data_IF_266386998298
#
_entry.id   IF_266386998298
#
_cell.length_a   1.000
_cell.length_b   1.000
_cell.length_c   1.000
_cell.angle_alpha   90.00
_cell.angle_beta   90.00
_cell.angle_gamma   90.00
#
_symmetry.space_group_name_H-M   'P 1'
#
loop_
_entity.id
_entity.type
_entity.pdbx_description
1 polymer ?
#
# COMPACT_ATOMS: atom_id res chain seq x y z
N UNK A 1 32.02 -11.02 6.05
CA UNK A 1 30.15 -10.66 6.97
C UNK A 1 30.46 -9.15 7.65
N UNK A 2 30.58 -7.75 6.27
CA UNK A 2 30.88 -6.47 6.82
C UNK A 2 29.99 -5.80 8.35
N UNK A 3 29.12 -6.31 8.47
CA UNK A 3 28.04 -6.11 10.13
C UNK A 3 28.95 -6.48 11.31
N UNK A 4 30.26 -8.02 10.90
CA UNK A 4 31.17 -7.86 12.34
C UNK A 4 31.94 -6.88 12.20
N UNK A 5 32.68 -6.49 11.01
CA UNK A 5 33.47 -5.59 10.97
C UNK A 5 32.64 -3.89 11.88
N UNK A 6 32.03 -4.04 11.75
CA UNK A 6 31.32 -2.41 11.38
C UNK A 6 31.12 -2.62 13.63
N UNK A 7 31.10 -3.62 14.37
CA UNK A 7 30.57 -4.40 14.91
C UNK A 7 31.98 -3.98 16.21
N UNK A 8 32.96 -5.02 15.48
CA UNK A 8 34.05 -4.92 16.45
C UNK A 8 34.66 -2.99 16.25
N UNK A 9 34.78 -2.01 15.13
CA UNK A 9 35.08 -0.88 15.46
C UNK A 9 34.32 -0.06 16.13
N UNK A 10 32.91 -0.29 16.26
CA UNK A 10 31.86 0.35 16.98
C UNK A 10 32.00 0.33 18.92
N UNK A 11 33.13 -0.98 18.70
CA UNK A 11 33.26 -1.61 20.44
C UNK A 11 34.94 -0.62 20.98
N UNK A 12 35.66 -1.14 19.53
CA UNK A 12 36.80 -0.25 20.02
C UNK A 12 36.88 1.62 20.18
N UNK A 13 35.91 2.00 19.66
CA UNK A 13 35.87 3.20 19.50
C UNK A 13 34.72 3.56 20.82
N UNK A 14 34.65 2.92 21.43
CA UNK A 14 33.28 3.02 22.93
C UNK A 14 32.13 4.05 22.28
N UNK A 15 31.83 3.81 21.29
CA UNK A 15 30.33 4.13 19.97
C UNK A 15 29.12 3.53 21.29
N UNK A 16 28.47 4.09 22.35
CA UNK A 16 27.02 3.38 22.51
C UNK A 16 26.05 2.66 21.35
N UNK A 17 25.62 2.04 21.34
CA UNK A 17 24.56 1.23 20.97
C UNK A 17 23.60 0.49 21.38
N UNK A 18 21.84 1.50 21.08
CA UNK A 18 21.24 0.26 22.05
C UNK A 18 20.54 -0.82 21.45
N UNK A 19 20.76 -1.24 19.58
CA UNK A 19 20.16 -2.17 19.27
C UNK A 19 20.49 -2.04 17.55
N UNK A 20 20.91 -3.28 17.25
CA UNK A 20 21.21 -3.50 15.44
C UNK A 20 20.18 -4.06 15.22
N UNK A 21 19.78 -3.63 14.28
CA UNK A 21 18.38 -4.10 13.06
C UNK A 21 18.76 -4.96 11.83
N UNK A 22 19.25 -6.36 12.66
CA UNK A 22 19.67 -7.47 11.26
C UNK A 22 18.08 -8.47 11.45
N UNK A 23 18.20 -7.46 9.81
CA UNK A 23 17.01 -8.52 8.95
C UNK A 23 17.55 -9.87 8.72
N UNK A 24 17.58 -10.68 9.73
CA UNK A 24 18.29 -12.29 9.24
C UNK A 24 17.87 -12.75 8.68
N UNK A 25 16.17 -12.53 8.34
CA UNK A 25 15.49 -13.10 7.35
C UNK A 25 14.20 -12.57 6.50
N UNK A 26 14.15 -12.75 5.56
CA UNK A 26 12.80 -11.46 4.86
C UNK A 26 11.69 -12.52 5.42
N UNK A 27 10.60 -11.67 5.57
CA UNK A 27 9.57 -11.90 6.44
C UNK A 27 8.15 -12.79 5.59
N UNK A 28 9.08 -13.15 4.36
CA UNK A 28 8.10 -14.00 3.36
C UNK A 28 9.40 -14.64 2.70
N UNK A 29 9.20 -15.92 2.56
CA UNK A 29 10.32 -17.03 1.84
C UNK A 29 9.13 -17.40 1.48
N UNK A 30 9.06 -17.32 -0.11
CA UNK A 30 8.50 -17.85 -1.45
C UNK A 30 9.29 -19.48 -1.22
N UNK A 31 8.74 -20.15 -0.71
CA UNK A 31 9.35 -21.71 -0.97
C UNK A 31 8.46 -22.52 -2.23
N UNK A 32 9.59 -21.79 -3.26
CA UNK A 32 9.54 -22.64 -4.58
C UNK A 32 9.89 -23.97 -4.15
N UNK A 33 9.41 -25.38 -3.89
CA UNK A 33 9.86 -26.50 -3.09
C UNK A 33 9.32 -27.07 -4.20
N UNK A 34 10.19 -27.84 -4.65
CA UNK A 34 9.53 -29.08 -5.77
C UNK A 34 8.65 -30.04 -4.71
N UNK A 35 7.80 -30.51 -5.89
CA UNK A 35 6.41 -31.03 -5.32
C UNK A 35 6.70 -33.21 -5.25
N UNK A 36 7.78 -32.89 -4.07
CA UNK A 36 7.57 -34.07 -3.64
C UNK A 36 6.57 -34.19 -2.47
N UNK A 37 6.01 -35.42 -2.93
CA UNK A 37 4.39 -35.49 -1.85
C UNK A 37 5.10 -37.01 -0.92
N UNK A 38 4.99 -36.17 0.05
CA UNK A 38 5.09 -36.76 1.06
C UNK A 38 4.15 -36.90 2.36
N UNK A 39 2.78 -37.27 2.41
CA UNK A 39 1.64 -36.99 3.77
C UNK A 39 0.89 -36.04 3.69
N UNK A 40 -0.79 -36.43 4.01
CA UNK A 40 -1.79 -35.28 4.02
C UNK A 40 -1.33 -34.44 4.62
N UNK A 41 -0.35 -33.02 4.28
CA UNK A 41 -0.55 -32.19 5.06
C UNK A 41 -1.33 -31.24 4.94
N UNK A 42 -2.48 -31.14 6.21
CA UNK A 42 -3.43 -30.76 6.43
C UNK A 42 -2.92 -28.82 6.04
N UNK A 43 -2.98 -28.45 4.83
CA UNK A 43 -2.93 -26.95 4.63
C UNK A 43 -3.94 -26.40 5.32
N UNK A 44 -3.07 -25.47 6.40
CA UNK A 44 -4.39 -24.14 6.87
C UNK A 44 -5.12 -23.86 5.38
N UNK A 45 -6.49 -23.31 5.41
CA UNK A 45 -6.83 -22.66 4.05
C UNK A 45 -7.00 -21.31 5.03
N UNK A 46 -5.67 -21.11 4.67
CA UNK A 46 -5.24 -19.32 4.95
C UNK A 46 -5.88 -18.56 3.64
N UNK A 47 -7.04 -18.21 3.86
CA UNK A 47 -8.02 -17.13 3.08
C UNK A 47 -7.10 -16.12 2.43
N UNK A 48 -7.02 -16.29 1.37
CA UNK A 48 -5.47 -15.10 0.56
C UNK A 48 -6.43 -13.87 0.84
N UNK A 49 -5.34 -13.38 1.83
CA UNK A 49 -5.88 -11.88 1.87
C UNK A 49 -5.67 -11.37 1.14
N UNK A 50 -6.95 -10.37 0.65
CA UNK A 50 -6.89 -9.71 -0.53
C UNK A 50 -5.63 -8.89 -0.76
N UNK A 51 -4.77 -9.25 -1.61
CA UNK A 51 -3.64 -8.33 -1.66
C UNK A 51 -3.97 -6.48 -1.36
N UNK A 52 -3.64 -5.79 -0.89
CA UNK A 52 -3.98 -4.49 -0.70
C UNK A 52 -3.61 -3.63 -2.27
N UNK A 53 -4.66 -3.05 -2.66
CA UNK A 53 -4.74 -2.10 -3.41
C UNK A 53 -3.46 -1.06 -4.01
N UNK A 54 -3.07 -0.93 -5.04
CA UNK A 54 -2.20 -0.42 -4.88
C UNK A 54 -2.37 1.36 -4.86
N UNK A 55 -1.40 2.20 -4.53
CA UNK A 55 -1.94 3.45 -4.48
C UNK A 55 -2.23 4.26 -5.73
N UNK A 56 -3.40 5.25 -5.46
CA UNK A 56 -3.81 5.95 -6.53
C UNK A 56 -2.38 6.93 -6.72
N UNK A 57 -1.97 7.59 -7.51
CA UNK A 57 -1.14 8.19 -8.06
C UNK A 57 -1.33 9.80 -8.88
N UNK A 58 -1.44 10.96 -8.15
CA UNK A 58 -1.20 12.22 -8.98
C UNK A 58 -0.29 12.84 -9.57
N UNK A 59 -0.06 13.51 -10.73
CA UNK A 59 0.91 13.77 -11.27
C UNK A 59 2.35 12.87 -11.18
N UNK A 60 2.09 11.50 -11.82
CA UNK A 60 3.29 10.47 -12.06
C UNK A 60 4.27 11.15 -13.52
N UNK A 61 5.49 12.25 -12.77
CA UNK A 61 6.45 11.80 -13.47
C UNK A 61 7.65 10.43 -13.26
N UNK A 62 8.42 9.81 -14.09
CA UNK A 62 9.19 8.99 -14.57
C UNK A 62 9.19 8.47 -12.93
N UNK A 63 9.44 9.39 -11.94
CA UNK A 63 10.49 8.84 -11.01
C UNK A 63 9.57 9.15 -9.28
N UNK A 64 8.52 10.18 -9.62
CA UNK A 64 8.00 10.83 -8.40
C UNK A 64 6.32 11.27 -8.80
N UNK A 65 5.31 10.83 -7.85
CA UNK A 65 4.37 11.65 -7.81
C UNK A 65 4.30 12.05 -7.14
N UNK A 66 3.36 13.35 -7.66
CA UNK A 66 3.17 14.10 -6.61
C UNK A 66 2.65 13.99 -4.91
N UNK A 67 0.96 13.38 -5.09
CA UNK A 67 0.24 12.58 -4.33
C UNK A 67 0.03 10.96 -4.08
N UNK A 68 0.80 10.72 -3.51
CA UNK A 68 0.12 9.04 -3.03
C UNK A 68 -0.47 9.16 -1.92
N UNK A 69 -1.99 8.30 -2.42
CA UNK A 69 -3.32 8.01 -1.79
C UNK A 69 -3.53 6.62 -1.03
N UNK A 70 -3.29 5.94 -0.14
CA UNK A 70 -3.54 4.43 -0.04
C UNK A 70 -4.84 4.55 0.63
N UNK A 71 -5.88 3.86 0.91
CA UNK A 71 -6.67 3.33 1.87
C UNK A 71 -6.92 1.60 1.73
N UNK A 72 -7.57 0.93 2.38
CA UNK A 72 -8.42 -0.10 3.06
C UNK A 72 -9.55 0.17 2.35
N UNK A 73 -10.31 0.91 2.94
CA UNK A 73 -11.78 1.15 2.37
C UNK A 73 -12.04 2.72 2.09
N UNK A 74 -12.64 3.32 1.08
CA UNK A 74 -13.24 4.52 1.04
C UNK A 74 -14.92 4.55 0.68
N UNK A 75 -15.98 4.68 1.98
CA UNK A 75 -17.30 4.69 1.97
C UNK A 75 -17.64 6.08 2.24
N UNK A 76 -18.48 6.16 1.53
CA UNK A 76 -19.33 7.68 1.90
C UNK A 76 -20.85 7.44 2.33
N UNK A 77 -21.33 8.18 3.37
CA UNK A 77 -22.25 7.63 3.72
C UNK A 77 -23.21 9.09 3.37
N UNK A 78 -24.96 8.84 3.35
CA UNK A 78 -25.88 9.46 3.05
C UNK A 78 -26.83 8.99 3.37
N UNK A 79 -27.50 9.88 4.64
CA UNK A 79 -28.40 9.10 5.31
C UNK A 79 -28.08 8.00 5.94
N UNK A 80 -28.64 7.11 6.05
CA UNK A 80 -29.08 5.43 6.39
C UNK A 80 -28.24 4.51 4.83
N UNK A 81 -27.74 5.21 3.84
CA UNK A 81 -26.98 4.63 2.97
C UNK A 81 -25.69 4.71 2.65
N UNK A 82 -25.10 3.42 3.02
CA UNK A 82 -23.32 3.39 2.96
C UNK A 82 -23.11 2.86 1.61
N UNK A 83 -21.93 3.63 1.20
CA UNK A 83 -21.92 4.06 -0.55
C UNK A 83 -20.57 3.32 -0.29
N UNK A 84 -19.76 2.45 -1.21
CA UNK A 84 -18.60 1.98 -1.33
C UNK A 84 -17.60 2.51 -2.41
N UNK A 85 -16.72 2.88 -2.47
CA UNK A 85 -16.17 3.31 -3.79
C UNK A 85 -14.35 2.99 -3.67
N UNK A 86 -14.66 2.31 -2.68
CA UNK A 86 -12.90 1.14 -2.95
C UNK A 86 -12.71 0.84 -4.45
N UNK A 87 -13.07 -0.24 -4.95
CA UNK A 87 -12.99 -0.54 -6.11
C UNK A 87 -13.10 0.41 -7.25
N UNK A 88 -13.85 1.73 -7.04
CA UNK A 88 -14.14 2.29 -7.84
C UNK A 88 -12.88 3.34 -7.70
N UNK A 89 -12.03 3.58 -6.78
CA UNK A 89 -10.88 4.28 -6.52
C UNK A 89 -9.94 3.35 -6.86
N UNK A 90 -9.46 2.68 -6.26
CA UNK A 90 -8.21 1.52 -6.24
C UNK A 90 -8.03 0.52 -6.93
N UNK A 91 -9.54 -0.24 -7.49
CA UNK A 91 -9.80 -1.61 -8.61
C UNK A 91 -9.11 -1.46 -9.52
N UNK A 92 -8.87 -2.41 -10.25
CA UNK A 92 -8.32 -3.01 -11.92
C UNK A 92 -9.52 -1.86 -12.92
N UNK A 93 -10.33 -1.82 -12.58
CA UNK A 93 -11.29 -0.65 -13.68
C UNK A 93 -11.76 -0.08 -12.85
N UNK A 94 -11.07 0.97 -12.01
CA UNK A 94 -10.99 2.03 -11.59
C UNK A 94 -11.60 3.51 -12.04
N UNK A 95 -12.34 3.87 -12.04
CA UNK A 95 -13.25 4.92 -12.85
C UNK A 95 -13.04 6.08 -12.05
N UNK A 96 -12.33 6.76 -11.02
CA UNK A 96 -12.16 7.79 -10.45
C UNK A 96 -11.36 8.82 -11.31
N UNK A 97 -12.07 10.12 -11.52
CA UNK A 97 -11.07 10.66 -12.92
C UNK A 97 -10.29 11.99 -11.58
N UNK A 98 -9.45 12.35 -11.81
CA UNK A 98 -8.47 12.86 -10.76
C UNK A 98 -7.90 14.24 -11.06
N UNK A 99 -8.39 14.54 -12.66
CA UNK A 99 -7.71 15.48 -13.50
C UNK A 99 -8.32 17.33 -12.82
N UNK A 100 -8.89 16.84 -12.05
CA UNK A 100 -9.22 18.40 -11.03
C UNK A 100 -8.50 18.62 -10.03
N UNK A 101 -7.65 17.42 -9.71
CA UNK A 101 -6.33 17.96 -8.45
C UNK A 101 -5.52 18.68 -8.94
N UNK A 102 -4.40 19.18 -8.16
CA UNK A 102 -3.78 20.18 -8.14
C UNK A 102 -2.68 19.98 -7.04
N UNK A 103 -1.12 20.08 -7.75
CA UNK A 103 0.28 19.99 -6.97
C UNK A 103 1.09 21.20 -7.52
N UNK A 104 1.19 22.07 -6.45
CA UNK A 104 2.43 22.87 -6.45
C UNK A 104 3.71 22.74 -5.20
N UNK A 105 4.43 23.97 -5.45
CA UNK A 105 5.55 24.38 -4.46
C UNK A 105 4.97 24.36 -2.68
N UNK A 106 3.44 24.74 -2.50
CA UNK A 106 3.34 25.20 -1.21
C UNK A 106 2.02 24.33 -1.00
N UNK A 107 0.71 23.62 -2.20
CA UNK A 107 -0.19 23.58 -1.93
C UNK A 107 -0.52 22.18 -2.93
N UNK A 108 -1.32 21.34 -2.36
CA UNK A 108 -1.52 19.68 -2.90
C UNK A 108 -3.07 19.21 -2.35
N UNK A 109 -3.57 19.40 -3.41
CA UNK A 109 -5.13 18.81 -3.33
C UNK A 109 -5.33 18.17 -4.18
N UNK A 110 -6.08 16.82 -3.87
CA UNK A 110 -6.43 15.64 -4.44
C UNK A 110 -8.17 15.33 -4.49
N UNK A 111 -8.51 16.17 -5.93
CA UNK A 111 -9.97 15.69 -6.07
C UNK A 111 -10.10 14.57 -6.97
N UNK A 112 -11.35 13.74 -6.04
CA UNK A 112 -11.76 12.35 -6.18
C UNK A 112 -13.10 12.43 -6.91
N UNK A 113 -13.02 12.69 -8.12
CA UNK A 113 -14.69 12.88 -9.43
C UNK A 113 -14.96 11.53 -9.37
N UNK A 114 -16.45 11.04 -8.66
CA UNK A 114 -16.62 9.95 -9.59
C UNK A 114 -17.97 10.30 -10.26
N UNK A 115 -18.75 9.87 -11.51
CA UNK A 115 -19.22 9.73 -12.11
C UNK A 115 -20.73 8.68 -11.65
N UNK A 116 -22.38 8.95 -11.59
CA UNK A 116 -22.99 8.00 -11.24
C UNK A 116 -22.80 7.03 -10.41
N UNK A 117 -22.70 7.65 -9.12
CA UNK A 117 -22.53 7.12 -7.59
C UNK A 117 -23.85 7.02 -7.59
N UNK A 118 -24.41 5.79 -7.54
CA UNK A 118 -25.89 5.26 -7.39
C UNK A 118 -26.93 6.49 -6.70
N UNK A 119 -27.43 6.91 -5.89
CA UNK A 119 -28.40 7.57 -5.23
C UNK A 119 -27.61 9.13 -5.03
N UNK A 120 -26.04 9.36 -5.31
CA UNK A 120 -25.39 10.43 -4.88
C UNK A 120 -25.43 11.22 -6.13
N UNK A 121 -25.50 10.57 -7.43
CA UNK A 121 -25.62 11.03 -8.66
C UNK A 121 -24.19 11.32 -8.73
N UNK A 122 -23.25 12.62 -9.72
CA UNK A 122 -22.08 13.12 -9.62
C UNK A 122 -21.13 13.50 -8.33
N UNK A 123 -20.30 12.96 -8.45
CA UNK A 123 -19.95 13.12 -6.63
C UNK A 123 -18.12 13.72 -6.88
N UNK A 124 -17.94 14.55 -6.21
CA UNK A 124 -16.67 15.29 -5.84
C UNK A 124 -15.98 15.27 -4.73
N UNK A 125 -14.97 14.73 -4.13
CA UNK A 125 -14.46 14.64 -3.04
C UNK A 125 -13.20 15.76 -3.34
N UNK A 126 -12.78 16.85 -2.13
CA UNK A 126 -11.55 17.41 -2.93
C UNK A 126 -10.90 17.44 -1.13
#
# INVERSE_FOLDING_TARGET
>A
NIIGQVLETLKTEEVPFLAIFTASRPSRIVREGPIISLGPRRQLLAEKEKEPYPPLAYNLTAASPCILFWAARIQISNGDKLVDLTNRTFGDDATVNIGTSTCSNLTANLALEYNNVESLGALRIV
#
